data_IF_343461591894
#
_entry.id   IF_343461591894
#
_cell.length_a   1.000
_cell.length_b   1.000
_cell.length_c   1.000
_cell.angle_alpha   90.00
_cell.angle_beta   90.00
_cell.angle_gamma   90.00
#
_symmetry.space_group_name_H-M   'P 1'
#
loop_
_entity.id
_entity.type
_entity.pdbx_description
1 polymer ?
#
# COMPACT_ATOMS: atom_id res chain seq x y z
N UNK A 1 -8.38 -13.94 6.58
CA UNK A 1 -6.64 -14.28 6.32
C UNK A 1 -6.28 -12.65 5.30
N UNK A 2 -5.34 -12.33 5.61
CA UNK A 2 -4.73 -10.75 5.29
C UNK A 2 -4.49 -11.36 3.95
N UNK A 3 -4.75 -11.06 2.96
CA UNK A 3 -3.90 -11.83 1.41
C UNK A 3 -3.04 -10.67 0.87
N UNK A 4 -1.78 -11.20 0.60
CA UNK A 4 -0.50 -10.46 0.08
C UNK A 4 -0.46 -10.09 -1.20
N UNK A 5 -0.95 -9.18 -1.84
CA UNK A 5 -0.73 -8.96 -3.01
C UNK A 5 0.67 -8.65 -3.84
N UNK A 6 1.12 -8.94 -5.03
CA UNK A 6 2.34 -8.88 -5.52
C UNK A 6 1.99 -8.42 -6.92
N UNK A 7 2.75 -7.63 -7.38
CA UNK A 7 3.28 -7.23 -8.35
C UNK A 7 4.20 -7.91 -8.89
N UNK A 8 3.92 -8.70 -9.89
CA UNK A 8 5.07 -9.64 -11.13
C UNK A 8 5.50 -9.16 -12.14
N UNK A 9 6.16 -8.47 -12.68
CA UNK A 9 6.43 -8.01 -13.72
C UNK A 9 7.43 -8.56 -14.47
N UNK A 10 7.14 -9.39 -15.80
CA UNK A 10 7.99 -10.31 -16.12
C UNK A 10 7.14 -10.59 -17.84
N UNK A 11 7.64 -10.54 -19.13
CA UNK A 11 7.63 -10.62 -20.52
C UNK A 11 7.70 -11.91 -21.18
N UNK A 12 8.05 -13.37 -20.49
CA UNK A 12 8.75 -14.31 -21.02
C UNK A 12 6.94 -15.20 -19.82
N UNK A 13 6.36 -15.58 -21.12
CA UNK A 13 5.37 -16.52 -21.08
C UNK A 13 5.55 -17.24 -19.67
N UNK A 14 6.62 -17.78 -19.82
CA UNK A 14 7.31 -19.42 -19.60
C UNK A 14 7.42 -18.98 -17.86
N UNK A 15 8.12 -17.96 -17.90
CA UNK A 15 8.53 -17.36 -16.43
C UNK A 15 6.87 -17.17 -15.85
N UNK A 16 6.15 -16.27 -16.29
CA UNK A 16 4.89 -16.28 -16.02
C UNK A 16 4.11 -17.10 -14.98
N UNK A 17 3.86 -18.68 -16.18
CA UNK A 17 2.97 -19.80 -15.80
C UNK A 17 4.16 -20.02 -14.64
N UNK A 18 5.42 -20.07 -14.58
CA UNK A 18 6.12 -20.80 -13.68
C UNK A 18 5.99 -20.30 -12.32
N UNK A 19 5.91 -18.72 -12.38
CA UNK A 19 5.34 -18.17 -10.94
C UNK A 19 4.23 -18.29 -10.76
N UNK A 20 3.07 -18.68 -11.54
CA UNK A 20 1.83 -18.57 -10.71
C UNK A 20 2.20 -20.37 -10.05
N UNK A 21 2.57 -21.28 -10.62
CA UNK A 21 2.47 -22.61 -10.36
C UNK A 21 3.45 -22.54 -8.81
N UNK A 22 4.46 -21.72 -8.47
CA UNK A 22 4.81 -21.35 -7.48
C UNK A 22 4.08 -21.19 -6.16
N UNK A 23 3.26 -19.87 -6.92
CA UNK A 23 2.25 -19.17 -5.79
C UNK A 23 0.98 -19.89 -5.39
N UNK A 24 0.70 -20.91 -6.24
CA UNK A 24 -0.10 -21.95 -6.39
C UNK A 24 -0.29 -22.79 -4.87
N UNK A 25 1.52 -23.25 -5.45
CA UNK A 25 1.92 -24.52 -4.04
C UNK A 25 2.17 -24.12 -2.83
N UNK A 26 2.76 -22.76 -3.11
CA UNK A 26 3.35 -21.62 -1.61
C UNK A 26 1.70 -21.93 -0.78
N UNK A 27 0.62 -21.23 -1.56
CA UNK A 27 -0.41 -20.79 -0.83
C UNK A 27 -0.74 -21.91 0.28
N UNK A 28 -0.81 -23.49 -0.93
CA UNK A 28 -1.14 -24.79 -0.10
C UNK A 28 0.16 -24.69 0.93
N UNK A 29 0.86 -25.00 0.56
CA UNK A 29 2.05 -25.38 1.34
C UNK A 29 2.19 -24.74 2.73
N UNK A 30 1.81 -23.49 2.78
CA UNK A 30 2.33 -22.28 3.92
C UNK A 30 0.78 -22.32 4.44
N UNK A 31 -0.38 -22.78 3.62
CA UNK A 31 -1.92 -21.82 3.97
C UNK A 31 -1.97 -20.57 4.24
N UNK A 32 -1.49 -19.86 3.08
CA UNK A 32 -1.50 -18.35 2.92
C UNK A 32 -2.41 -17.37 1.83
N UNK A 33 -1.99 -16.23 1.51
CA UNK A 33 -2.96 -16.08 0.33
C UNK A 33 -1.96 -15.04 -0.18
N UNK A 34 -1.65 -15.56 -1.10
CA UNK A 34 -0.76 -14.72 -2.04
C UNK A 34 -1.25 -14.65 -3.31
N UNK A 35 -1.60 -13.48 -3.94
CA UNK A 35 -2.36 -12.99 -4.91
C UNK A 35 -1.61 -12.24 -5.69
N UNK A 36 -0.70 -13.26 -7.02
CA UNK A 36 0.17 -12.48 -8.29
C UNK A 36 -0.89 -11.52 -9.15
N UNK A 37 -0.03 -10.09 -9.72
CA UNK A 37 -1.02 -9.50 -10.68
C UNK A 37 0.12 -9.74 -11.21
N UNK A 38 0.32 -9.97 -12.32
CA UNK A 38 0.90 -10.73 -13.38
C UNK A 38 0.61 -8.91 -14.90
N UNK A 39 1.84 -8.59 -15.06
CA UNK A 39 2.11 -7.53 -16.07
C UNK A 39 3.06 -7.55 -17.04
N UNK A 40 3.00 -7.82 -18.16
CA UNK A 40 4.10 -7.79 -19.52
C UNK A 40 5.48 -7.25 -20.08
N UNK A 41 4.79 -6.06 -19.41
CA UNK A 41 5.50 -4.86 -20.00
C UNK A 41 5.49 -3.50 -19.25
N UNK A 42 6.58 -2.63 -19.80
CA UNK A 42 6.97 -1.16 -18.73
C UNK A 42 5.62 -0.43 -18.24
N UNK A 43 4.89 -0.33 -19.65
CA UNK A 43 3.42 0.96 -19.45
C UNK A 43 2.00 0.13 -18.76
N UNK A 44 2.05 -1.75 -18.97
CA UNK A 44 0.91 -1.87 -18.05
C UNK A 44 1.74 -2.08 -16.38
N UNK A 45 2.54 -2.01 -16.08
CA UNK A 45 3.50 -2.27 -14.75
C UNK A 45 3.23 0.09 -14.38
N UNK A 46 3.77 0.37 -14.73
CA UNK A 46 3.28 1.93 -14.70
C UNK A 46 2.14 2.45 -14.30
N UNK A 47 0.72 1.96 -15.17
CA UNK A 47 -0.40 2.17 -15.19
C UNK A 47 -1.34 1.45 -13.60
N UNK A 48 -0.74 0.65 -13.20
CA UNK A 48 -1.10 -0.08 -11.95
C UNK A 48 -0.08 0.01 -10.46
N UNK A 49 0.44 0.93 -10.82
CA UNK A 49 1.76 1.15 -9.25
C UNK A 49 0.94 2.00 -8.81
N UNK A 50 0.02 1.72 -7.40
CA UNK A 50 0.18 2.67 -6.16
C UNK A 50 0.42 1.72 -4.77
N UNK A 51 -0.22 1.47 -3.59
CA UNK A 51 0.20 1.46 -2.30
C UNK A 51 -0.89 0.03 -2.15
N UNK A 52 -1.19 -0.57 -3.56
CA UNK A 52 -2.00 -2.00 -2.77
C UNK A 52 -1.18 -3.31 -2.75
N UNK A 53 0.04 -3.14 -3.52
CA UNK A 53 1.38 -3.84 -3.55
C UNK A 53 1.80 -4.32 -2.15
N UNK A 54 1.97 -5.20 -2.03
CA UNK A 54 2.63 -5.52 -0.83
C UNK A 54 4.20 -6.01 -0.75
N UNK A 55 4.71 -6.73 -2.31
CA UNK A 55 6.02 -6.81 -2.60
C UNK A 55 6.27 -6.69 -4.26
N UNK A 56 7.14 -6.60 -4.98
CA UNK A 56 7.56 -6.77 -5.95
C UNK A 56 8.60 -7.60 -6.86
N UNK A 57 7.84 -8.22 -7.54
CA UNK A 57 9.43 -9.03 -8.49
C UNK A 57 9.26 -8.61 -9.38
N UNK A 58 10.43 -8.22 -10.24
CA UNK A 58 10.45 -7.85 -11.86
C UNK A 58 11.86 -8.38 -12.48
N UNK A 59 11.66 -8.64 -13.81
CA UNK A 59 12.37 -8.25 -14.69
C UNK A 59 13.17 -6.99 -14.82
N UNK A 60 14.18 -7.14 -15.40
CA UNK A 60 14.98 -5.62 -15.83
C UNK A 60 15.03 -5.10 -17.08
N UNK A 61 14.75 -6.25 -17.82
CA UNK A 61 15.41 -6.19 -19.69
C UNK A 61 13.45 -6.75 -19.66
N UNK A 62 12.37 -5.73 -20.48
CA UNK A 62 11.32 -5.85 -20.38
C UNK A 62 10.78 -5.59 -22.20
N UNK A 63 10.72 -6.71 -22.94
CA UNK A 63 11.25 -6.72 -24.18
C UNK A 63 12.48 -5.82 -24.57
N UNK A 64 11.98 -4.72 -25.29
CA UNK A 64 13.20 -4.02 -26.11
C UNK A 64 13.99 -3.05 -24.89
N UNK A 65 12.69 -2.50 -24.14
CA UNK A 65 12.96 -2.04 -22.92
C UNK A 65 14.15 -2.19 -21.64
N UNK A 66 15.18 -1.79 -22.33
CA UNK A 66 16.70 -1.67 -21.13
C UNK A 66 16.81 -0.97 -20.22
N UNK A 67 15.46 -0.11 -19.93
CA UNK A 67 15.30 1.13 -18.64
C UNK A 67 14.16 0.73 -18.14
N UNK A 68 13.20 -0.34 -18.37
CA UNK A 68 11.67 -0.65 -18.08
C UNK A 68 11.74 -1.28 -16.53
N UNK A 69 12.58 -1.82 -16.10
CA UNK A 69 12.13 -2.25 -14.71
C UNK A 69 12.94 -1.31 -13.96
N UNK A 70 14.12 -0.44 -14.28
CA UNK A 70 14.29 0.91 -13.57
C UNK A 70 13.79 1.75 -13.38
N UNK A 71 12.38 2.21 -14.36
CA UNK A 71 11.58 3.43 -14.48
C UNK A 71 10.41 2.72 -13.52
N UNK A 72 10.09 1.55 -13.16
CA UNK A 72 9.02 0.88 -12.59
C UNK A 72 9.36 1.10 -11.12
N UNK A 73 10.62 0.51 -10.66
CA UNK A 73 11.47 1.06 -9.00
C UNK A 73 11.33 2.29 -9.03
N UNK A 74 11.95 3.40 -9.95
CA UNK A 74 11.33 4.63 -9.41
C UNK A 74 10.32 5.22 -9.48
N UNK A 75 9.26 4.95 -9.99
CA UNK A 75 8.15 5.19 -9.36
C UNK A 75 7.54 4.38 -8.26
N UNK A 76 7.98 3.08 -8.05
CA UNK A 76 7.67 2.84 -6.81
C UNK A 76 8.29 3.60 -5.68
N UNK A 77 9.58 4.10 -5.84
CA UNK A 77 10.20 4.77 -4.73
C UNK A 77 9.68 5.93 -4.53
N UNK A 78 8.77 6.90 -5.56
CA UNK A 78 7.62 7.69 -5.30
C UNK A 78 6.26 7.99 -4.68
N UNK A 79 6.19 6.54 -4.48
CA UNK A 79 5.08 6.04 -3.61
C UNK A 79 5.56 6.87 -2.05
N UNK A 80 4.25 6.77 -1.41
CA UNK A 80 4.34 7.49 0.31
C UNK A 80 4.38 5.85 0.80
N UNK A 81 4.33 4.68 0.41
CA UNK A 81 4.36 3.37 1.48
C UNK A 81 5.36 3.06 0.50
N UNK A 82 6.73 2.15 1.07
CA UNK A 82 7.67 1.88 0.02
C UNK A 82 7.74 0.12 0.12
N UNK A 83 7.29 -0.07 -1.12
CA UNK A 83 7.05 -1.51 -1.58
C UNK A 83 8.28 -2.21 -1.62
N UNK A 84 8.46 -3.47 -0.76
CA UNK A 84 9.92 -4.24 -1.13
C UNK A 84 10.15 -4.65 -2.52
N UNK A 85 10.68 -4.39 -3.24
CA UNK A 85 11.56 -4.91 -4.62
C UNK A 85 12.41 -6.07 -4.69
N UNK A 86 11.98 -7.20 -5.48
CA UNK A 86 12.93 -7.91 -5.87
C UNK A 86 13.41 -8.46 -7.35
N UNK A 87 15.00 -8.07 -7.70
CA UNK A 87 15.01 -8.24 -9.39
C UNK A 87 15.47 -9.47 -9.48
N UNK A 88 14.93 -10.09 -10.37
CA UNK A 88 14.89 -11.19 -11.21
C UNK A 88 15.40 -11.12 -12.49
N UNK A 89 16.42 -10.87 -12.72
CA UNK A 89 17.38 -10.88 -14.02
C UNK A 89 18.41 -11.60 -14.64
N UNK A 90 18.61 -11.44 -15.44
CA UNK A 90 19.75 -12.40 -16.41
C UNK A 90 20.54 -11.09 -16.77
N UNK A 91 19.74 -10.08 -16.75
CA UNK A 91 20.92 -8.75 -16.83
C UNK A 91 21.15 -7.92 -15.92
N UNK A 92 22.03 -8.37 -14.44
CA UNK A 92 22.11 -8.20 -13.29
C UNK A 92 22.72 -6.12 -13.47
N UNK A 93 23.62 -6.15 -14.62
CA UNK A 93 23.85 -5.14 -15.54
C UNK A 93 22.90 -4.24 -15.15
N UNK A 94 22.04 -3.89 -15.64
CA UNK A 94 20.85 -2.86 -16.04
C UNK A 94 20.49 -2.52 -14.91
N UNK A 95 20.63 -3.10 -13.11
CA UNK A 95 20.17 -2.65 -11.67
C UNK A 95 20.80 -1.15 -11.68
N UNK A 96 19.74 -0.80 -11.69
CA UNK A 96 20.35 0.85 -10.19
C UNK A 96 19.94 0.44 -9.24
N UNK A 97 20.72 1.08 -8.05
CA UNK A 97 20.64 0.98 -6.65
C UNK A 97 19.39 1.56 -6.30
N UNK A 98 18.74 1.23 -5.84
CA UNK A 98 17.65 1.54 -5.19
C UNK A 98 17.62 0.91 -3.74
N UNK A 99 17.09 1.97 -2.55
CA UNK A 99 16.87 1.07 -1.31
C UNK A 99 15.35 0.32 -1.34
N UNK A 100 14.76 0.28 -2.17
CA UNK A 100 13.67 -0.67 -1.85
C UNK A 100 14.18 -1.97 -2.52
N UNK A 101 14.81 -2.15 -3.55
CA UNK A 101 15.17 -3.78 -3.72
C UNK A 101 16.30 -4.07 -2.61
N UNK A 102 15.42 -5.14 -2.15
CA UNK A 102 15.75 -5.97 -1.47
C UNK A 102 16.77 -7.09 -1.58
N UNK A 103 16.28 -7.51 -2.75
CA UNK A 103 17.19 -9.01 -3.35
C UNK A 103 17.30 -8.38 -5.16
N UNK A 104 18.31 -9.11 -5.38
CA UNK A 104 19.00 -9.04 -6.70
C UNK A 104 19.04 -10.44 -6.69
N UNK A 105 18.81 -11.42 -7.99
CA UNK A 105 19.09 -12.58 -8.44
C UNK A 105 19.13 -12.66 -10.06
N UNK A 106 19.71 -14.05 -10.31
CA UNK A 106 19.33 -14.48 -11.78
C UNK A 106 18.06 -15.89 -11.61
N UNK A 107 17.55 -16.04 -12.90
CA UNK A 107 16.59 -17.16 -12.32
C UNK A 107 17.32 -18.27 -11.80
N UNK A 108 18.25 -18.29 -12.47
CA UNK A 108 19.04 -20.17 -12.23
C UNK A 108 19.70 -20.08 -11.03
N UNK A 109 20.05 -19.11 -10.21
CA UNK A 109 20.20 -18.80 -8.70
C UNK A 109 19.23 -18.66 -7.50
N UNK A 110 18.12 -18.98 -7.33
CA UNK A 110 17.00 -19.03 -5.96
C UNK A 110 15.96 -19.48 -7.11
N UNK A 111 15.11 -19.21 -6.27
CA UNK A 111 13.62 -19.96 -6.46
C UNK A 111 12.53 -18.94 -6.24
N UNK A 112 11.65 -18.31 -6.51
CA UNK A 112 10.29 -17.90 -6.36
C UNK A 112 9.83 -18.49 -5.43
N UNK A 113 9.41 -19.32 -4.48
CA UNK A 113 9.23 -19.98 -3.44
C UNK A 113 10.17 -19.12 -2.39
N UNK A 114 11.68 -18.98 -2.87
CA UNK A 114 12.13 -18.23 -1.63
C UNK A 114 12.16 -17.02 -1.75
N UNK A 115 11.82 -15.95 -2.52
CA UNK A 115 11.00 -14.53 -2.60
C UNK A 115 9.90 -14.48 -2.33
N UNK A 116 9.13 -15.45 -2.24
CA UNK A 116 8.00 -15.33 -1.59
C UNK A 116 7.99 -15.32 -0.52
N UNK A 117 8.60 -16.16 0.56
CA UNK A 117 9.45 -16.12 1.66
C UNK A 117 9.64 -15.49 2.23
N UNK A 118 11.00 -14.71 1.29
CA UNK A 118 10.94 -12.89 1.59
C UNK A 118 10.26 -11.86 1.56
N UNK A 119 9.65 -11.85 0.99
CA UNK A 119 8.45 -10.62 0.67
C UNK A 119 7.67 -11.09 2.09
N UNK A 120 6.77 -12.66 2.29
CA UNK A 120 6.08 -12.49 3.42
C UNK A 120 6.81 -12.15 4.50
N UNK A 121 8.42 -12.76 5.03
CA UNK A 121 8.77 -12.00 6.17
C UNK A 121 8.88 -10.82 6.53
N UNK A 122 8.92 -9.43 5.07
CA UNK A 122 8.73 -8.34 5.12
C UNK A 122 7.22 -7.80 5.66
N UNK A 123 6.40 -8.40 4.61
CA UNK A 123 5.01 -7.94 4.76
C UNK A 123 4.49 -8.31 6.89
N UNK A 124 4.99 -9.57 6.68
CA UNK A 124 4.41 -10.58 8.63
C UNK A 124 5.83 -9.72 9.83
N UNK A 125 6.79 -9.51 9.18
CA UNK A 125 7.63 -8.38 10.36
C UNK A 125 6.49 -6.93 11.01
N UNK A 126 6.06 -6.77 9.38
CA UNK A 126 5.08 -5.79 9.91
C UNK A 126 3.65 -6.45 10.47
N UNK A 127 3.49 -7.35 11.20
CA UNK A 127 2.23 -8.54 11.44
C UNK A 127 2.58 -9.24 12.75
N UNK A 128 3.79 -9.05 13.58
CA UNK A 128 3.69 -9.61 15.15
C UNK A 128 2.83 -9.38 15.55
N UNK A 129 2.01 -10.96 16.21
CA UNK A 129 0.86 -10.57 17.03
C UNK A 129 0.63 -9.16 17.88
N UNK A 130 1.84 -8.28 17.74
CA UNK A 130 1.75 -6.67 18.18
C UNK A 130 2.00 -5.91 17.69
N UNK A 131 1.62 -5.92 16.20
CA UNK A 131 1.67 -5.27 14.71
C UNK A 131 0.76 -5.62 13.73
N UNK A 132 -0.04 -6.46 13.58
CA UNK A 132 -1.10 -6.65 12.95
C UNK A 132 -2.29 -5.83 12.95
N UNK A 133 -2.22 -4.48 13.28
CA UNK A 133 -2.67 -3.45 13.45
C UNK A 133 -1.53 -1.87 12.49
N UNK A 134 -2.29 -1.59 11.80
CA UNK A 134 -1.42 -0.40 10.85
C UNK A 134 -1.65 0.65 11.99
N UNK A 135 -0.50 1.01 12.14
CA UNK A 135 -0.63 2.71 13.43
C UNK A 135 -0.54 3.84 12.67
N UNK A 136 -1.44 4.90 12.76
CA UNK A 136 -1.97 6.01 12.51
C UNK A 136 -1.63 7.09 13.39
N UNK A 137 -1.72 8.39 13.18
CA UNK A 137 -1.36 9.26 14.03
C UNK A 137 -2.51 10.03 14.02
N UNK A 138 -3.46 9.83 15.37
CA UNK A 138 -4.03 11.20 15.15
C UNK A 138 -3.66 12.00 16.16
N UNK A 139 -4.08 13.32 16.07
CA UNK A 139 -4.15 14.87 16.64
C UNK A 139 -5.89 14.88 17.32
N UNK A 140 -5.64 15.12 18.67
CA UNK A 140 -6.75 15.27 19.37
C UNK A 140 -6.64 16.66 20.16
N UNK A 141 -7.80 16.96 21.01
CA UNK A 141 -7.91 17.94 21.92
C UNK A 141 -9.80 17.43 22.27
N UNK A 142 -9.27 18.08 23.48
CA UNK A 142 -10.44 18.53 24.12
C UNK A 142 -11.12 19.91 23.95
N UNK A 143 -12.27 20.40 23.42
CA UNK A 143 -12.20 21.47 23.50
C UNK A 143 -14.00 21.62 23.95
N UNK A 144 -14.21 22.62 24.54
CA UNK A 144 -15.45 23.04 25.03
C UNK A 144 -16.83 21.66 25.93
N UNK A 145 -15.75 20.72 26.36
CA UNK A 145 -16.79 19.35 26.47
C UNK A 145 -17.14 18.46 25.62
N UNK A 146 -16.24 18.57 24.42
CA UNK A 146 -15.92 17.70 23.32
C UNK A 146 -14.77 17.12 23.60
N UNK A 147 -14.56 15.91 22.14
CA UNK A 147 -13.34 15.60 21.98
C UNK A 147 -13.39 15.51 20.52
N UNK A 148 -12.29 16.44 19.69
CA UNK A 148 -12.23 16.27 18.46
C UNK A 148 -10.84 15.67 18.08
N UNK A 149 -10.61 14.69 16.64
CA UNK A 149 -9.53 14.38 16.24
C UNK A 149 -9.61 14.23 14.70
N UNK A 150 -8.57 13.94 14.54
CA UNK A 150 -8.12 13.36 12.95
C UNK A 150 -7.25 12.87 12.68
N UNK A 151 -6.68 11.98 11.50
CA UNK A 151 -6.06 11.02 11.18
C UNK A 151 -4.73 12.19 10.22
N UNK A 152 -3.68 12.12 10.45
CA UNK A 152 -2.68 12.74 9.41
C UNK A 152 -2.43 12.58 8.39
N UNK A 153 -2.72 10.86 8.17
CA UNK A 153 -2.11 10.45 7.45
C UNK A 153 -3.01 10.29 6.06
N UNK A 154 -4.43 10.16 6.35
CA UNK A 154 -5.95 10.27 5.77
C UNK A 154 -6.63 11.38 5.91
N UNK A 155 -6.76 12.24 4.91
CA UNK A 155 -7.37 13.06 4.63
C UNK A 155 -8.83 12.67 4.63
N UNK A 156 -9.61 13.35 4.93
CA UNK A 156 -11.19 13.34 5.62
C UNK A 156 -11.48 12.51 6.86
N UNK A 157 -10.32 12.01 7.45
CA UNK A 157 -11.20 11.11 8.54
C UNK A 157 -11.23 12.41 10.06
N UNK A 158 -12.13 12.42 10.26
CA UNK A 158 -12.65 13.60 11.29
C UNK A 158 -13.98 13.19 12.06
N UNK A 159 -13.49 13.26 13.34
CA UNK A 159 -14.44 12.70 14.14
C UNK A 159 -14.46 13.59 15.61
N UNK A 160 -15.96 13.54 16.25
CA UNK A 160 -15.78 14.56 17.40
C UNK A 160 -16.54 13.65 17.90
N UNK A 161 -16.32 13.40 19.72
CA UNK A 161 -17.41 12.76 20.55
C UNK A 161 -17.29 13.40 21.88
N UNK A 162 -18.16 12.77 22.91
CA UNK A 162 -18.35 13.67 24.10
C UNK A 162 -17.20 12.98 25.10
N UNK A 163 -16.68 12.06 24.58
CA UNK A 163 -15.31 11.39 25.45
C UNK A 163 -14.09 10.90 24.74
N UNK A 164 -12.97 11.57 25.16
CA UNK A 164 -11.64 10.57 24.29
C UNK A 164 -11.80 9.52 24.01
N UNK A 165 -12.18 8.56 24.81
CA UNK A 165 -12.29 7.04 24.68
C UNK A 165 -13.37 7.07 23.28
N UNK A 166 -14.51 7.43 23.55
CA UNK A 166 -15.39 7.49 22.51
C UNK A 166 -14.76 7.81 21.04
N UNK A 167 -13.88 9.16 21.23
CA UNK A 167 -13.82 9.70 20.27
C UNK A 167 -12.37 8.56 19.30
N UNK A 168 -11.60 7.84 19.96
CA UNK A 168 -10.60 6.89 19.70
C UNK A 168 -11.28 5.99 19.00
N UNK A 169 -12.61 5.27 19.63
CA UNK A 169 -12.73 4.19 18.81
C UNK A 169 -13.62 4.56 17.46
N UNK A 170 -14.51 5.61 17.55
CA UNK A 170 -14.74 6.03 16.02
C UNK A 170 -13.58 6.63 15.09
N UNK A 171 -12.78 7.22 15.49
CA UNK A 171 -11.52 7.47 14.59
C UNK A 171 -10.98 6.04 14.16
N UNK A 172 -11.06 5.04 15.02
CA UNK A 172 -10.37 3.71 14.45
C UNK A 172 -11.56 3.16 13.41
N UNK A 173 -12.64 3.05 13.72
CA UNK A 173 -13.70 2.91 12.94
C UNK A 173 -14.02 3.48 11.58
N UNK A 174 -13.84 4.53 11.41
CA UNK A 174 -14.02 5.20 10.45
C UNK A 174 -12.85 5.15 9.72
N UNK A 175 -11.69 5.17 9.86
CA UNK A 175 -10.22 4.81 9.37
C UNK A 175 -10.43 3.86 8.72
N UNK A 176 -10.75 2.44 9.35
CA UNK A 176 -11.24 1.08 8.50
C UNK A 176 -12.04 1.16 7.65
N UNK A 177 -13.05 2.02 7.83
CA UNK A 177 -14.12 1.91 6.55
C UNK A 177 -13.26 2.57 5.32
N UNK A 178 -13.20 3.82 5.62
CA UNK A 178 -12.10 4.80 4.48
C UNK A 178 -11.81 3.37 3.68
N UNK A 179 -10.03 3.00 4.49
CA UNK A 179 -9.33 2.20 4.09
C UNK A 179 -9.90 1.04 3.38
N UNK A 180 -10.98 0.04 4.03
CA UNK A 180 -11.75 -0.84 3.17
C UNK A 180 -12.85 -0.19 2.17
N UNK A 181 -13.37 1.29 2.11
CA UNK A 181 -13.70 1.76 0.71
C UNK A 181 -13.12 1.78 -0.41
N UNK A 182 -11.58 2.59 -0.17
CA UNK A 182 -10.63 2.82 -0.95
C UNK A 182 -10.46 1.23 -1.71
N UNK A 183 -10.08 0.26 -0.97
CA UNK A 183 -10.00 -1.56 -1.33
C UNK A 183 -11.06 -1.38 -2.38
N UNK A 184 -12.53 -0.65 -2.13
CA UNK A 184 -13.58 -1.72 -2.72
C UNK A 184 -13.64 -0.67 -3.86
N UNK A 185 -13.65 0.42 -4.10
CA UNK A 185 -13.30 1.27 -5.11
C UNK A 185 -12.88 1.27 -6.10
N UNK A 186 -11.58 0.64 -5.89
CA UNK A 186 -10.16 -0.49 -6.96
C UNK A 186 -10.90 -1.42 -7.32
N UNK A 187 -11.70 -1.76 -6.58
CA UNK A 187 -12.20 -2.93 -7.43
C UNK A 187 -13.48 -2.89 -8.27
N UNK A 188 -14.10 -1.56 -8.03
CA UNK A 188 -15.56 -1.54 -8.67
C UNK A 188 -15.10 -0.74 -10.12
N UNK A 189 -14.18 0.04 -10.10
CA UNK A 189 -13.50 0.90 -11.20
C UNK A 189 -13.10 -0.13 -12.35
N UNK A 190 -13.10 -1.59 -11.98
CA UNK A 190 -12.58 -2.29 -13.34
C UNK A 190 -13.64 -2.44 -14.27
N UNK A 191 -15.60 -2.03 -13.62
CA UNK A 191 -15.95 -1.77 -14.70
C UNK A 191 -17.22 -0.92 -14.44
N UNK A 192 -17.58 -0.24 -15.56
CA UNK A 192 -18.00 1.29 -15.52
C UNK A 192 -17.81 2.77 -14.89
N UNK A 193 -17.47 3.31 -16.11
CA UNK A 193 -18.20 4.69 -16.53
C UNK A 193 -17.20 6.09 -16.19
N UNK A 194 -16.65 6.76 -17.06
CA UNK A 194 -16.35 8.06 -16.54
C UNK A 194 -17.57 9.36 -16.05
N UNK A 195 -17.51 9.88 -14.92
CA UNK A 195 -17.94 11.67 -15.35
C UNK A 195 -16.78 12.25 -14.42
N UNK A 196 -16.62 13.42 -14.90
CA UNK A 196 -15.44 14.16 -14.34
C UNK A 196 -16.64 15.13 -13.06
N UNK A 197 -16.28 14.94 -11.67
CA UNK A 197 -16.80 15.98 -10.94
C UNK A 197 -15.86 17.07 -10.61
N UNK A 198 -16.51 18.20 -10.99
CA UNK A 198 -15.79 20.16 -10.96
C UNK A 198 -15.57 20.21 -9.45
N UNK A 199 -14.12 21.12 -9.73
CA UNK A 199 -13.85 21.68 -8.85
C UNK A 199 -14.56 22.51 -7.84
N UNK A 200 -15.93 23.61 -8.46
CA UNK A 200 -16.46 24.91 -7.60
C UNK A 200 -17.50 23.80 -6.17
N UNK A 201 -17.62 22.39 -6.04
CA UNK A 201 -18.71 22.04 -4.92
C UNK A 201 -17.90 22.23 -3.62
N UNK A 202 -16.56 22.57 -3.44
CA UNK A 202 -15.24 22.58 -1.94
C UNK A 202 -15.61 23.44 -1.63
N UNK A 203 -16.43 24.25 -1.85
CA UNK A 203 -16.12 26.12 -0.97
C UNK A 203 -17.71 26.51 0.15
N UNK A 204 -18.09 25.79 1.13
CA UNK A 204 -18.75 26.69 1.95
C UNK A 204 -18.75 25.52 2.94
N UNK A 205 -17.74 25.56 3.93
CA UNK A 205 -18.08 25.32 5.61
C UNK A 205 -17.03 26.04 6.66
N UNK A 206 -17.50 27.55 6.46
CA UNK A 206 -16.76 28.37 7.58
C UNK A 206 -18.14 28.26 8.87
N UNK A 207 -17.37 28.39 10.04
CA UNK A 207 -17.72 28.36 11.27
C UNK A 207 -17.57 29.34 11.44
N UNK A 208 -18.11 30.53 11.86
CA UNK A 208 -17.32 31.67 13.00
C UNK A 208 -17.68 31.67 14.51
N UNK A 209 -16.62 32.02 15.15
CA UNK A 209 -16.84 32.46 16.02
C UNK A 209 -15.90 31.18 16.98
N UNK A 210 -14.90 31.25 17.43
CA UNK A 210 -14.21 31.14 19.30
C UNK A 210 -13.07 31.97 19.18
N UNK A 211 -13.63 33.04 20.10
CA UNK A 211 -12.68 34.11 20.71
C UNK A 211 -11.82 33.09 22.09
N UNK A 212 -10.70 33.68 21.96
CA UNK A 212 -9.84 33.57 22.88
C UNK A 212 -10.12 32.74 24.78
N UNK A 213 -9.16 31.32 24.36
CA UNK A 213 -8.87 30.80 25.39
C UNK A 213 -7.64 29.67 25.18
N UNK A 214 -6.93 29.84 26.55
CA UNK A 214 -5.97 29.37 26.23
C UNK A 214 -5.11 27.69 25.70
N UNK A 215 -3.67 27.61 25.13
CA UNK A 215 -3.87 26.89 24.24
C UNK A 215 -3.47 25.13 24.42
N UNK A 216 -5.07 24.94 24.57
CA UNK A 216 -5.09 23.44 24.59
C UNK A 216 -4.11 22.81 23.49
N UNK A 217 -3.13 22.53 24.10
CA UNK A 217 -1.88 21.77 23.08
C UNK A 217 -2.58 20.52 22.37
N UNK A 218 -2.55 20.07 21.38
CA UNK A 218 -3.14 19.04 20.34
C UNK A 218 -2.34 17.76 21.39
N UNK A 219 -3.22 16.70 21.26
CA UNK A 219 -2.43 15.23 21.73
C UNK A 219 -2.40 14.72 20.55
N UNK A 220 -1.03 13.59 20.24
CA UNK A 220 -1.07 13.08 19.39
C UNK A 220 -0.81 11.33 19.76
N UNK A 221 -1.54 10.81 19.30
CA UNK A 221 -1.89 9.51 19.62
C UNK A 221 -1.91 8.53 18.71
N UNK A 222 -1.35 7.10 18.84
CA UNK A 222 -1.06 6.15 17.85
C UNK A 222 -2.71 5.45 17.89
N UNK A 223 -3.44 5.28 16.61
CA UNK A 223 -4.40 4.58 16.28
C UNK A 223 -4.10 3.70 15.19
N UNK A 224 -4.51 2.29 15.78
CA UNK A 224 -3.83 0.61 15.59
C UNK A 224 -5.33 0.67 14.70
N UNK A 225 -5.25 -0.29 13.23
CA UNK A 225 -6.44 -0.87 12.75
C UNK A 225 -6.13 -1.94 12.19
#
# INVERSE_FOLDING_TARGET
>A
MNTMKILFVEDAIGEQQNFIEVVDDFNQTYNLMVEPDIVEDTWSALGKIDNSYNGVIIDMLLGDDQQGGNKIVRELANLPIKVPVICVTSYPHLIQRDSLIIRERSRDNGSYESDLLLLWERYSAGLTPENATQTYTALIRESEGWWVGWILEVRGVTCQERTRSELLDTLQITLREILEDETLKVSRRTKSESEAVKVSDILEFGVPGASNQTESRFEEVRIDV
#
